data_IF_690726394159
#
_entry.id   IF_690726394159
#
_cell.length_a   1.000
_cell.length_b   1.000
_cell.length_c   1.000
_cell.angle_alpha   90.00
_cell.angle_beta   90.00
_cell.angle_gamma   90.00
#
_symmetry.space_group_name_H-M   'P 1'
#
loop_
_entity.id
_entity.type
_entity.pdbx_description
1 polymer ?
#
# COMPACT_ATOMS: atom_id res chain seq x y z
N UNK A 1 -48.36 -13.67 57.32
CA UNK A 1 -47.56 -12.01 56.28
C UNK A 1 -46.31 -11.50 56.66
N UNK A 2 -45.57 -11.47 55.14
CA UNK A 2 -44.29 -11.03 55.32
C UNK A 2 -44.23 -10.82 53.57
N UNK A 3 -44.56 -9.41 53.50
CA UNK A 3 -44.15 -8.50 52.33
C UNK A 3 -42.62 -8.40 51.83
N UNK A 4 -42.35 -9.28 50.89
CA UNK A 4 -41.34 -8.73 49.69
C UNK A 4 -41.89 -8.18 48.97
N UNK A 5 -41.58 -6.98 48.81
CA UNK A 5 -41.45 -6.03 47.67
C UNK A 5 -40.10 -5.72 46.68
N UNK A 6 -40.28 -6.82 45.73
CA UNK A 6 -39.13 -6.32 44.42
C UNK A 6 -39.06 -5.66 44.08
N UNK A 7 -38.12 -4.90 44.07
CA UNK A 7 -37.57 -3.34 43.55
C UNK A 7 -37.00 -3.97 42.64
N UNK A 8 -38.01 -3.52 41.39
CA UNK A 8 -37.92 -3.65 39.64
C UNK A 8 -36.69 -2.62 39.50
N UNK A 9 -35.70 -2.61 39.33
CA UNK A 9 -34.08 -1.82 39.17
C UNK A 9 -34.64 -1.63 37.37
N UNK A 10 -35.02 -0.67 37.04
CA UNK A 10 -35.40 -0.66 35.20
C UNK A 10 -33.54 -0.47 34.97
N UNK A 11 -32.87 -0.94 34.26
CA UNK A 11 -31.98 -0.90 33.63
C UNK A 11 -31.69 0.46 32.75
N UNK A 12 -31.58 1.34 33.38
CA UNK A 12 -31.25 2.72 32.42
C UNK A 12 -30.28 3.22 31.19
N UNK A 13 -30.64 1.87 30.34
CA UNK A 13 -29.66 1.73 28.80
C UNK A 13 -29.29 3.54 28.69
N UNK A 14 -27.77 3.67 28.91
CA UNK A 14 -27.42 4.81 27.93
C UNK A 14 -27.67 4.52 26.44
N UNK A 15 -28.16 5.31 25.88
CA UNK A 15 -28.59 5.18 24.64
C UNK A 15 -27.10 5.95 24.11
N UNK A 16 -26.03 7.07 24.39
CA UNK A 16 -25.47 7.32 24.13
C UNK A 16 -24.27 6.77 24.43
N UNK A 17 -23.92 5.88 24.82
CA UNK A 17 -22.94 4.36 25.59
C UNK A 17 -23.52 3.31 24.50
N UNK A 18 -24.38 3.42 24.24
CA UNK A 18 -24.69 2.10 23.13
C UNK A 18 -24.85 2.49 22.04
N UNK A 19 -25.34 3.97 21.48
CA UNK A 19 -24.54 4.53 19.96
C UNK A 19 -23.44 4.52 19.49
N UNK A 20 -22.42 4.62 20.91
CA UNK A 20 -20.55 4.99 20.67
C UNK A 20 -20.44 3.40 20.29
N UNK A 21 -20.94 2.76 21.26
CA UNK A 21 -21.06 0.89 21.04
C UNK A 21 -20.98 0.12 19.47
N UNK A 22 -22.19 1.28 18.64
CA UNK A 22 -22.50 1.03 17.45
C UNK A 22 -22.05 1.67 16.79
N UNK A 23 -21.02 2.45 16.79
CA UNK A 23 -20.33 3.44 15.79
C UNK A 23 -18.99 2.50 15.36
N UNK A 24 -19.28 1.60 14.33
CA UNK A 24 -18.40 0.96 13.63
C UNK A 24 -16.92 1.87 13.34
N UNK A 25 -16.00 1.06 14.11
CA UNK A 25 -14.48 2.04 14.01
C UNK A 25 -14.19 1.70 12.25
N UNK A 26 -13.96 2.89 11.82
CA UNK A 26 -13.46 2.98 10.45
C UNK A 26 -12.14 1.77 10.33
N UNK A 27 -12.02 1.31 8.87
CA UNK A 27 -11.05 0.34 8.61
C UNK A 27 -10.26 0.80 7.65
N UNK A 28 -9.45 0.45 7.14
CA UNK A 28 -8.48 0.32 6.06
C UNK A 28 -8.59 -1.29 5.37
N UNK A 29 -9.14 -1.81 4.41
CA UNK A 29 -9.33 -2.89 4.12
C UNK A 29 -8.54 -3.35 2.96
N UNK A 30 -7.42 -4.21 2.64
CA UNK A 30 -6.40 -4.48 1.16
C UNK A 30 -7.27 -5.12 0.63
N UNK A 31 -7.42 -4.76 -0.54
CA UNK A 31 -8.22 -5.39 -1.62
C UNK A 31 -7.47 -5.83 -2.64
N UNK A 32 -7.57 -7.38 -3.05
CA UNK A 32 -6.78 -7.91 -4.12
C UNK A 32 -7.81 -7.89 -5.74
N UNK A 33 -7.41 -7.00 -6.49
CA UNK A 33 -8.87 -7.16 -7.69
C UNK A 33 -7.61 -7.50 -8.87
N UNK A 34 -8.05 -8.55 -8.74
CA UNK A 34 -7.80 -9.56 -10.24
C UNK A 34 -8.33 -9.81 -11.50
N UNK A 35 -7.83 -9.29 -12.62
CA UNK A 35 -8.64 -9.93 -13.77
C UNK A 35 -7.20 -11.06 -14.56
N UNK A 36 -8.30 -12.37 -14.00
CA UNK A 36 -8.05 -13.31 -14.67
C UNK A 36 -8.27 -13.73 -16.40
N UNK A 37 -7.19 -14.07 -17.37
CA UNK A 37 -7.21 -14.10 -18.38
C UNK A 37 -6.45 -15.11 -18.83
N UNK A 38 -6.58 -16.23 -19.83
CA UNK A 38 -6.56 -17.67 -20.50
C UNK A 38 -4.39 -17.47 -20.30
N UNK A 39 -3.79 -16.37 -20.94
CA UNK A 39 -2.84 -15.92 -21.03
C UNK A 39 -2.03 -14.82 -20.11
N UNK A 40 -2.67 -14.51 -19.30
CA UNK A 40 -2.02 -13.05 -18.47
C UNK A 40 -3.16 -13.16 -17.09
N UNK A 41 -2.27 -13.12 -16.04
CA UNK A 41 -2.97 -11.80 -15.07
C UNK A 41 -2.91 -11.16 -14.44
N UNK A 42 -3.86 -9.83 -14.36
CA UNK A 42 -3.11 -8.51 -14.16
C UNK A 42 -3.93 -8.61 -12.60
N UNK A 43 -3.24 -7.40 -11.88
CA UNK A 43 -4.01 -7.79 -10.31
C UNK A 43 -3.27 -6.19 -10.17
N UNK A 44 -3.89 -6.01 -8.75
CA UNK A 44 -4.05 -4.51 -8.06
C UNK A 44 -4.17 -4.94 -6.53
N UNK A 45 -3.19 -4.59 -5.56
CA UNK A 45 -3.20 -4.47 -4.24
C UNK A 45 -3.50 -3.11 -3.98
N UNK A 46 -4.96 -2.89 -3.09
CA UNK A 46 -5.63 -1.63 -2.89
C UNK A 46 -5.95 -1.60 -1.67
N UNK A 47 -5.63 -0.90 -0.89
CA UNK A 47 -5.61 0.02 0.01
C UNK A 47 -6.71 0.78 0.54
N UNK A 48 -8.01 0.70 0.82
CA UNK A 48 -9.14 1.73 0.60
C UNK A 48 -10.06 1.39 2.00
N UNK A 49 -10.60 2.88 2.54
CA UNK A 49 -11.41 3.04 3.56
C UNK A 49 -12.37 2.45 2.96
N UNK A 50 -13.15 1.51 4.39
CA UNK A 50 -14.08 0.56 4.40
C UNK A 50 -15.75 1.52 4.36
N UNK A 51 -15.58 2.44 4.73
CA UNK A 51 -16.89 3.24 4.46
C UNK A 51 -16.44 4.75 2.76
N UNK A 52 -15.86 3.77 2.02
CA UNK A 52 -15.77 4.08 0.84
C UNK A 52 -17.01 3.41 0.26
N UNK A 53 -18.14 4.24 -1.01
CA UNK A 53 -19.27 3.67 -1.67
C UNK A 53 -18.87 2.65 -2.44
N UNK A 54 -19.60 1.60 -3.14
CA UNK A 54 -18.88 0.81 -4.35
C UNK A 54 -18.60 1.86 -5.54
N UNK A 55 -19.55 3.35 -5.64
CA UNK A 55 -19.55 4.28 -6.65
C UNK A 55 -18.47 5.05 -6.72
N UNK A 56 -17.36 4.98 -5.72
CA UNK A 56 -16.19 5.28 -4.83
C UNK A 56 -15.24 4.62 -5.30
N UNK A 57 -15.22 3.27 -4.93
CA UNK A 57 -14.22 2.43 -5.68
C UNK A 57 -14.27 1.88 -7.34
N UNK A 58 -15.43 2.29 -8.01
CA UNK A 58 -15.40 2.43 -9.28
C UNK A 58 -14.17 3.08 -9.72
N UNK A 59 -14.09 4.46 -9.45
CA UNK A 59 -13.35 5.56 -9.83
C UNK A 59 -11.93 4.88 -9.46
N UNK A 60 -11.79 4.10 -8.27
CA UNK A 60 -10.07 3.70 -7.66
C UNK A 60 -9.92 2.86 -8.63
N UNK A 61 -10.56 2.07 -9.18
CA UNK A 61 -10.31 1.01 -10.06
C UNK A 61 -9.97 1.51 -11.67
N UNK A 62 -10.96 2.56 -11.44
CA UNK A 62 -11.12 3.11 -13.42
C UNK A 62 -9.29 3.61 -13.00
N UNK A 63 -8.88 4.55 -12.05
CA UNK A 63 -7.38 4.26 -12.02
C UNK A 63 -6.50 3.38 -12.12
N UNK A 64 -6.53 2.87 -11.38
CA UNK A 64 -5.75 1.47 -10.95
C UNK A 64 -5.29 0.65 -12.21
N UNK A 65 -6.45 0.72 -13.08
CA UNK A 65 -6.31 -0.30 -14.32
C UNK A 65 -6.44 0.45 -15.34
N UNK A 66 -5.99 1.79 -15.40
CA UNK A 66 -6.20 3.06 -16.38
C UNK A 66 -7.55 2.89 -17.80
N UNK A 67 -8.64 2.55 -16.88
CA UNK A 67 -9.76 2.88 -17.79
C UNK A 67 -10.74 3.82 -18.15
N UNK A 68 -9.67 5.02 -17.61
CA UNK A 68 -10.16 6.51 -17.55
C UNK A 68 -10.62 6.91 -19.47
N UNK A 69 -10.26 6.40 -20.29
CA UNK A 69 -10.07 6.74 -21.36
C UNK A 69 -11.90 6.03 -21.75
N UNK A 70 -12.49 5.11 -20.95
CA UNK A 70 -13.55 4.15 -21.56
C UNK A 70 -14.52 5.25 -19.85
N UNK A 71 -14.03 5.64 -19.59
CA UNK A 71 -14.89 6.32 -17.82
C UNK A 71 -16.08 7.38 -19.13
N UNK A 72 -17.09 6.75 -18.20
CA UNK A 72 -18.54 7.30 -18.98
C UNK A 72 -18.99 6.39 -20.28
N UNK A 73 -18.19 5.62 -21.03
CA UNK A 73 -18.83 5.09 -22.08
C UNK A 73 -18.85 3.62 -22.08
N UNK A 74 -18.36 2.94 -20.99
CA UNK A 74 -18.68 1.74 -20.63
C UNK A 74 -19.57 1.71 -19.72
N UNK A 75 -20.53 0.80 -19.39
CA UNK A 75 -21.49 0.40 -18.55
C UNK A 75 -21.01 -0.17 -17.41
N UNK A 76 -20.75 -0.04 -16.66
CA UNK A 76 -20.48 -1.27 -15.01
C UNK A 76 -21.28 -1.02 -13.66
N UNK A 77 -20.88 -2.25 -13.34
CA UNK A 77 -21.55 -2.33 -11.84
C UNK A 77 -20.78 -3.56 -11.01
N UNK A 78 -21.32 -3.84 -9.65
CA UNK A 78 -20.85 -4.55 -9.02
C UNK A 78 -21.95 -6.18 -8.55
N UNK A 79 -21.41 -7.28 -8.56
CA UNK A 79 -22.64 -8.33 -8.33
C UNK A 79 -21.85 -9.04 -7.15
N UNK A 80 -22.04 -10.02 -6.53
CA UNK A 80 -22.08 -10.95 -5.61
C UNK A 80 -21.09 -11.56 -6.53
N UNK A 81 -19.73 -12.48 -5.66
CA UNK A 81 -19.04 -13.41 -6.39
C UNK A 81 -19.45 -14.97 -6.75
N UNK A 82 -20.67 -15.10 -6.45
CA UNK A 82 -21.47 -16.58 -6.30
C UNK A 82 -22.42 -15.90 -7.70
N UNK A 83 -23.52 -15.04 -7.74
CA UNK A 83 -24.29 -14.70 -8.81
C UNK A 83 -24.41 -13.35 -9.62
N UNK A 84 -24.03 -13.29 -10.42
CA UNK A 84 -23.26 -12.02 -11.70
C UNK A 84 -25.24 -11.10 -11.72
N UNK A 85 -25.97 -11.86 -11.67
CA UNK A 85 -27.39 -10.83 -11.76
C UNK A 85 -27.89 -10.28 -10.32
N UNK A 86 -26.97 -10.65 -9.60
CA UNK A 86 -27.23 -10.15 -7.96
C UNK A 86 -26.57 -8.93 -7.86
N UNK A 87 -26.53 -7.69 -8.55
CA UNK A 87 -26.02 -6.72 -8.29
C UNK A 87 -26.11 -5.94 -6.92
N UNK A 88 -25.62 -5.55 -6.38
CA UNK A 88 -24.94 -4.47 -5.27
C UNK A 88 -25.34 -3.34 -5.75
N UNK A 89 -25.89 -2.32 -4.95
CA UNK A 89 -26.11 -1.07 -5.02
C UNK A 89 -24.90 -0.11 -4.80
N UNK A 90 -24.67 0.36 -5.85
CA UNK A 90 -23.61 1.78 -6.11
C UNK A 90 -23.10 2.25 -4.77
N UNK A 91 -24.39 3.13 -3.93
CA UNK A 91 -24.31 3.10 -3.22
C UNK A 91 -24.09 2.51 -1.58
N UNK A 92 -23.90 1.53 -2.11
CA UNK A 92 -23.46 0.70 -0.49
C UNK A 92 -21.77 0.76 -0.28
N UNK A 93 -22.09 1.00 1.17
CA UNK A 93 -20.17 1.49 1.58
C UNK A 93 -19.84 -0.20 1.26
N UNK A 94 -18.01 -0.32 1.23
CA UNK A 94 -17.74 -1.36 1.20
C UNK A 94 -17.99 -2.52 1.66
N UNK A 95 -18.21 -1.98 3.15
CA UNK A 95 -18.04 -2.67 4.22
C UNK A 95 -19.09 -3.78 4.38
N UNK A 96 -20.09 -3.58 3.78
CA UNK A 96 -21.31 -4.20 3.17
C UNK A 96 -21.21 -5.70 2.63
N UNK A 97 -20.05 -5.72 1.67
CA UNK A 97 -19.40 -6.67 0.84
C UNK A 97 -18.31 -7.12 1.17
N UNK A 98 -17.62 -6.48 1.92
CA UNK A 98 -15.95 -6.64 1.76
C UNK A 98 -15.23 -6.62 3.20
N UNK A 99 -15.93 -7.42 4.06
CA UNK A 99 -15.61 -6.98 5.63
C UNK A 99 -14.38 -7.77 6.12
N UNK A 100 -14.59 -8.83 5.96
CA UNK A 100 -13.90 -9.64 6.62
C UNK A 100 -12.88 -10.78 5.18
N UNK A 101 -11.35 -10.61 5.71
CA UNK A 101 -11.05 -12.04 5.16
C UNK A 101 -11.50 -12.69 3.74
N UNK A 102 -11.52 -12.61 2.84
CA UNK A 102 -12.10 -13.73 2.29
C UNK A 102 -13.58 -13.62 0.92
N UNK A 103 -13.68 -12.36 1.79
CA UNK A 103 -15.03 -11.85 1.19
C UNK A 103 -14.48 -11.27 -0.39
N UNK A 104 -15.67 -11.12 -1.30
CA UNK A 104 -15.22 -11.21 -2.77
C UNK A 104 -16.77 -10.85 -3.10
N UNK A 105 -16.62 -9.35 -4.24
CA UNK A 105 -17.39 -8.95 -5.07
C UNK A 105 -16.92 -9.08 -6.32
N UNK A 106 -17.60 -9.19 -7.91
CA UNK A 106 -17.16 -8.92 -8.84
C UNK A 106 -17.76 -7.33 -9.66
N UNK A 107 -16.79 -7.24 -9.91
CA UNK A 107 -16.76 -5.63 -10.69
C UNK A 107 -16.50 -6.11 -12.13
N UNK A 108 -17.80 -5.75 -12.79
CA UNK A 108 -17.88 -5.32 -14.26
C UNK A 108 -17.69 -4.41 -14.86
N UNK A 109 -17.00 -3.78 -15.42
CA UNK A 109 -16.78 -2.65 -16.35
C UNK A 109 -16.73 -3.06 -18.08
N UNK A 110 -17.80 -2.30 -19.04
CA UNK A 110 -17.71 -3.35 -20.59
C UNK A 110 -18.22 -5.01 -20.51
N UNK A 111 -16.95 -5.33 -20.86
CA UNK A 111 -16.62 -6.69 -21.25
C UNK A 111 -15.59 -6.88 -19.80
N UNK A 112 -15.00 -6.44 -19.48
CA UNK A 112 -13.99 -6.91 -18.03
C UNK A 112 -14.83 -7.33 -17.15
N UNK A 113 -14.66 -8.30 -16.23
CA UNK A 113 -14.94 -9.01 -14.84
C UNK A 113 -13.49 -8.74 -14.28
N UNK A 114 -13.51 -7.80 -13.11
CA UNK A 114 -12.54 -7.76 -12.24
C UNK A 114 -13.02 -8.76 -10.98
N UNK A 115 -12.16 -9.78 -10.49
CA UNK A 115 -12.54 -10.13 -9.11
C UNK A 115 -12.41 -9.56 -8.02
N UNK A 116 -12.68 -9.44 -7.02
CA UNK A 116 -12.66 -8.04 -6.13
C UNK A 116 -12.28 -9.14 -4.38
N UNK A 117 -11.23 -9.38 -4.29
CA UNK A 117 -11.00 -9.96 -2.78
C UNK A 117 -10.33 -9.41 -1.70
N UNK A 118 -11.27 -8.84 -0.31
CA UNK A 118 -11.11 -8.87 0.53
C UNK A 118 -9.91 -9.77 1.29
N UNK A 119 -8.55 -9.11 1.56
CA UNK A 119 -7.51 -10.25 1.70
C UNK A 119 -7.08 -9.40 3.09
N UNK A 120 -7.00 -9.01 3.28
CA UNK A 120 -7.14 -8.25 4.87
C UNK A 120 -7.75 -6.92 5.49
N UNK A 121 -7.43 -6.65 6.75
CA UNK A 121 -8.50 -5.51 7.21
C UNK A 121 -7.89 -4.87 8.40
N UNK A 122 -7.85 -3.78 8.90
CA UNK A 122 -6.74 -3.22 9.76
C UNK A 122 -7.45 -1.80 10.65
N UNK A 123 -7.55 -1.64 11.72
CA UNK A 123 -7.95 -0.47 12.13
C UNK A 123 -7.36 0.75 11.65
N UNK A 124 -8.34 1.63 10.99
CA UNK A 124 -8.33 3.14 10.61
C UNK A 124 -7.59 4.03 11.49
N UNK A 125 -6.35 4.76 11.42
CA UNK A 125 -6.22 5.91 11.48
C UNK A 125 -6.87 6.92 10.81
N UNK A 126 -6.78 8.21 11.28
CA UNK A 126 -7.21 9.76 10.65
C UNK A 126 -6.44 10.32 9.95
N UNK A 127 -5.15 9.78 9.53
CA UNK A 127 -3.99 9.95 8.70
C UNK A 127 -4.03 9.01 7.39
N UNK A 128 -4.56 8.21 7.19
CA UNK A 128 -4.55 6.92 5.88
C UNK A 128 -5.50 7.51 4.53
N UNK A 129 -4.42 7.77 3.64
CA UNK A 129 -5.20 7.71 2.75
C UNK A 129 -6.76 7.41 1.98
N UNK A 130 -7.94 7.78 1.47
CA UNK A 130 -9.13 7.18 1.26
C UNK A 130 -8.82 6.22 0.27
N UNK A 131 -7.75 6.08 -0.85
CA UNK A 131 -7.40 4.56 -1.68
C UNK A 131 -6.18 4.86 -2.00
N UNK A 132 -5.14 3.92 -2.25
CA UNK A 132 -3.93 3.74 -2.37
C UNK A 132 -3.71 2.28 -2.90
N UNK A 133 -2.89 2.52 -4.64
CA UNK A 133 -2.54 1.37 -4.86
C UNK A 133 -0.99 0.91 -4.07
N UNK A 134 -1.21 -0.02 -3.66
CA UNK A 134 0.25 -0.41 -2.94
C UNK A 134 1.01 -1.83 -3.34
N UNK A 135 0.58 -2.25 -4.74
CA UNK A 135 1.11 -3.04 -5.30
C UNK A 135 0.11 -3.42 -6.67
N UNK A 136 1.14 -4.37 -7.07
CA UNK A 136 0.18 -5.04 -8.75
C UNK A 136 1.50 -5.72 -9.64
N UNK A 137 0.44 -5.72 -10.67
CA UNK A 137 1.16 -6.58 -11.82
C UNK A 137 0.59 -6.41 -13.03
N UNK A 138 1.03 -6.76 -13.79
CA UNK A 138 0.05 -6.94 -15.53
C UNK A 138 -0.14 -5.62 -15.96
N UNK A 139 0.02 -5.79 -17.34
CA UNK A 139 -0.44 -4.84 -18.23
C UNK A 139 -2.24 -5.15 -18.56
N UNK A 140 -3.03 -3.71 -18.30
CA UNK A 140 -4.55 -3.83 -19.10
C UNK A 140 -4.61 -2.90 -19.93
N UNK A 141 -4.90 -3.81 -21.25
CA UNK A 141 -4.56 -3.08 -22.61
C UNK A 141 -3.66 -2.85 -23.25
N UNK A 142 -3.03 -1.42 -23.57
CA UNK A 142 -1.98 -1.04 -23.60
C UNK A 142 -1.48 -0.27 -22.78
N UNK A 143 -1.98 -0.17 -21.17
CA UNK A 143 -1.60 0.36 -20.10
C UNK A 143 -0.52 -0.34 -19.12
N UNK A 144 0.56 -0.14 -18.91
CA UNK A 144 1.75 -0.98 -18.06
C UNK A 144 1.13 -0.49 -16.92
N UNK A 145 1.08 -1.19 -15.83
CA UNK A 145 1.32 -1.09 -14.65
C UNK A 145 2.54 0.06 -13.90
N UNK A 146 1.62 1.09 -13.25
CA UNK A 146 2.84 2.43 -12.99
C UNK A 146 1.85 2.61 -11.54
N UNK A 147 2.77 2.13 -10.65
CA UNK A 147 2.00 2.61 -9.07
C UNK A 147 2.45 3.89 -9.03
N UNK A 148 3.33 4.75 -9.32
CA UNK A 148 3.57 5.79 -9.21
C UNK A 148 2.58 7.05 -9.55
N UNK A 149 2.46 6.19 -10.87
CA UNK A 149 1.27 7.22 -11.41
C UNK A 149 0.28 7.14 -11.26
N UNK A 150 -0.36 5.90 -10.58
CA UNK A 150 -1.93 4.97 -10.04
C UNK A 150 -1.66 6.45 -9.13
N UNK A 151 -0.66 6.38 -7.79
CA UNK A 151 -1.59 7.23 -6.71
C UNK A 151 -1.16 8.15 -6.88
N UNK A 152 -0.29 9.33 -7.68
CA UNK A 152 0.03 10.69 -7.50
C UNK A 152 -1.86 11.16 -8.49
N UNK A 153 -2.60 10.16 -8.83
CA UNK A 153 -3.84 10.65 -9.31
C UNK A 153 -4.80 10.47 -7.98
N UNK A 154 -4.66 9.36 -7.16
CA UNK A 154 -5.30 8.34 -6.37
C UNK A 154 -5.64 9.51 -5.11
N UNK A 155 -4.22 10.27 -4.91
CA UNK A 155 -3.48 11.05 -3.60
C UNK A 155 -3.83 12.31 -4.11
N UNK A 156 -3.83 12.66 -5.03
CA UNK A 156 -3.63 14.79 -5.44
C UNK A 156 -2.03 14.92 -5.27
N UNK A 157 -1.82 15.82 -6.50
CA UNK A 157 -0.54 16.47 -6.68
C UNK A 157 0.03 17.29 -5.76
N UNK A 158 1.05 16.27 -4.75
CA UNK A 158 2.05 17.06 -3.78
C UNK A 158 3.27 17.80 -5.11
N UNK A 159 3.68 19.00 -4.99
CA UNK A 159 4.95 18.70 -5.54
C UNK A 159 6.15 18.26 -5.42
N UNK A 160 6.40 17.87 -6.39
CA UNK A 160 8.44 16.93 -6.49
C UNK A 160 8.85 17.77 -5.19
N UNK A 161 8.97 19.01 -5.17
CA UNK A 161 10.18 19.72 -4.27
C UNK A 161 9.57 19.32 -2.57
N UNK A 162 8.26 19.60 -2.66
CA UNK A 162 7.59 19.49 -1.35
C UNK A 162 7.69 17.76 -0.77
N UNK A 163 7.73 16.87 -1.47
CA UNK A 163 8.01 15.18 -1.16
C UNK A 163 9.63 15.33 -1.45
N UNK A 164 10.58 15.78 -1.71
CA UNK A 164 11.60 16.00 -1.39
C UNK A 164 12.56 16.70 -0.23
N UNK A 165 11.58 17.19 0.30
CA UNK A 165 11.54 17.80 1.56
C UNK A 165 11.23 17.51 2.39
N UNK A 166 10.29 16.09 2.47
CA UNK A 166 9.88 15.33 3.23
C UNK A 166 10.17 14.06 3.51
N UNK A 167 11.76 13.61 2.78
CA UNK A 167 11.94 12.53 2.41
C UNK A 167 13.69 12.75 3.00
N UNK A 168 14.17 11.60 4.00
CA UNK A 168 15.28 11.68 4.08
C UNK A 168 16.55 11.92 3.23
N UNK A 169 17.39 13.05 3.96
CA UNK A 169 18.58 14.02 3.20
C UNK A 169 19.61 12.64 2.17
N UNK A 170 19.80 11.46 2.40
CA UNK A 170 20.25 10.37 1.64
C UNK A 170 19.51 10.16 0.67
N UNK A 171 18.10 9.84 1.06
CA UNK A 171 17.41 9.73 0.01
C UNK A 171 17.42 10.40 -1.58
N UNK A 172 17.15 11.92 -1.00
CA UNK A 172 16.72 12.83 -1.49
C UNK A 172 18.52 13.02 -2.07
N UNK A 173 19.56 12.69 -1.73
CA UNK A 173 20.77 13.18 -2.29
C UNK A 173 21.25 11.74 -3.22
N UNK A 174 20.42 10.55 -2.89
CA UNK A 174 20.67 9.64 -4.11
C UNK A 174 19.46 9.91 -5.25
N UNK A 175 18.13 10.39 -4.98
CA UNK A 175 17.72 10.20 -6.03
C UNK A 175 18.56 11.76 -7.29
N UNK A 176 18.90 12.74 -6.82
CA UNK A 176 19.64 13.78 -7.71
C UNK A 176 21.11 13.61 -7.91
N UNK A 177 21.62 12.20 -7.33
CA UNK A 177 22.92 11.71 -7.71
C UNK A 177 22.49 10.93 -9.04
N UNK A 178 21.68 10.01 -9.25
CA UNK A 178 21.21 8.64 -9.89
C UNK A 178 20.34 9.69 -10.90
N UNK A 179 20.06 10.53 -10.97
CA UNK A 179 19.19 11.40 -12.11
C UNK A 179 17.55 10.61 -12.39
N UNK A 180 17.41 9.71 -11.29
CA UNK A 180 16.18 8.59 -11.36
C UNK A 180 14.91 9.63 -10.60
N UNK A 181 14.09 10.58 -10.97
CA UNK A 181 12.83 11.15 -10.44
C UNK A 181 11.93 9.88 -10.01
N UNK A 182 11.77 8.57 -11.30
CA UNK A 182 10.68 7.48 -11.12
C UNK A 182 10.24 7.30 -9.24
N UNK A 183 11.27 7.69 -8.32
CA UNK A 183 10.81 7.28 -6.81
C UNK A 183 10.24 8.92 -6.25
N UNK A 184 9.88 9.62 -6.76
CA UNK A 184 9.30 11.09 -6.40
C UNK A 184 8.01 10.33 -6.24
N UNK A 185 6.87 9.67 -7.22
CA UNK A 185 6.06 9.38 -7.06
C UNK A 185 5.44 8.09 -6.50
N UNK A 186 6.65 7.12 -5.52
CA UNK A 186 6.70 6.21 -5.04
C UNK A 186 6.14 7.23 -3.42
N UNK A 187 7.76 7.88 -3.60
CA UNK A 187 7.33 9.00 -2.27
C UNK A 187 6.40 9.70 -2.07
N UNK A 188 5.55 10.17 -2.89
CA UNK A 188 4.37 10.71 -2.85
C UNK A 188 3.23 9.69 -2.06
N UNK A 189 2.99 8.47 -3.09
CA UNK A 189 2.14 7.43 -2.35
C UNK A 189 2.57 7.07 -0.31
N UNK A 190 3.97 7.35 -0.19
CA UNK A 190 4.23 6.93 0.86
C UNK A 190 3.55 7.94 2.03
N UNK A 191 3.51 9.10 1.62
CA UNK A 191 3.07 10.48 2.14
C UNK A 191 3.82 10.91 4.21
N UNK A 192 5.37 10.57 3.61
CA UNK A 192 6.34 10.80 4.53
C UNK A 192 6.11 11.76 5.37
N UNK A 193 4.79 12.83 5.04
CA UNK A 193 4.51 13.83 6.41
C UNK A 193 3.67 13.12 7.38
N UNK A 194 3.31 12.37 6.71
CA UNK A 194 2.10 10.99 7.76
C UNK A 194 3.24 10.94 9.21
N UNK A 195 2.32 11.32 10.63
CA UNK A 195 3.13 10.40 11.81
C UNK A 195 2.86 9.05 11.92
N UNK A 196 3.57 8.16 12.34
CA UNK A 196 3.62 7.13 12.40
C UNK A 196 3.50 7.04 13.76
N UNK A 197 2.90 5.67 13.78
CA UNK A 197 2.52 4.97 15.45
C UNK A 197 3.60 3.59 15.32
N UNK A 198 5.12 3.97 15.67
CA UNK A 198 5.87 3.00 15.61
C UNK A 198 6.05 2.82 16.92
N UNK A 199 6.45 1.25 17.67
CA UNK A 199 7.07 0.95 18.73
C UNK A 199 8.05 1.74 19.09
N UNK A 200 8.70 2.64 20.47
CA UNK A 200 10.00 3.62 20.94
C UNK A 200 10.94 2.76 20.14
N UNK A 201 11.46 1.12 20.93
CA UNK A 201 12.61 0.44 20.25
C UNK A 201 12.38 0.10 18.67
N UNK A 202 11.24 0.15 17.86
CA UNK A 202 11.22 0.27 16.76
C UNK A 202 11.99 0.94 16.18
N UNK A 203 11.25 2.40 16.31
CA UNK A 203 11.75 4.00 15.94
C UNK A 203 13.33 4.15 16.25
N UNK A 204 13.96 4.04 17.05
CA UNK A 204 15.14 3.91 17.86
C UNK A 204 16.03 3.01 16.92
N UNK A 205 16.02 1.96 16.49
CA UNK A 205 16.54 1.04 16.03
C UNK A 205 16.62 1.47 13.85
N UNK A 206 15.28 2.13 13.85
CA UNK A 206 15.23 2.68 12.33
C UNK A 206 16.06 4.31 12.30
N UNK A 207 16.24 4.91 13.67
CA UNK A 207 16.89 5.80 14.08
C UNK A 207 18.34 5.78 13.59
N UNK A 208 18.90 4.40 14.05
CA UNK A 208 20.08 4.01 13.45
C UNK A 208 20.82 3.27 12.27
N UNK A 209 20.09 3.02 11.18
CA UNK A 209 20.12 2.36 9.88
C UNK A 209 20.17 3.24 9.09
N UNK A 210 21.33 3.63 8.01
CA UNK A 210 21.65 2.16 7.78
C UNK A 210 23.12 2.34 8.63
N UNK A 211 24.02 0.97 8.75
CA UNK A 211 24.73 0.84 9.65
C UNK A 211 25.95 0.88 9.02
N UNK A 212 26.18 1.05 7.34
CA UNK A 212 26.90 0.49 6.76
C UNK A 212 27.90 2.25 6.63
N UNK A 213 28.96 2.14 6.72
CA UNK A 213 29.47 3.51 6.97
C UNK A 213 29.91 3.72 4.86
N UNK A 214 30.55 2.90 4.49
CA UNK A 214 30.91 2.64 3.30
C UNK A 214 30.24 3.22 1.84
N UNK A 215 30.63 4.61 1.22
CA UNK A 215 29.12 4.81 0.28
C UNK A 215 28.64 3.99 -0.73
N UNK A 216 29.30 3.21 -1.20
CA UNK A 216 28.42 2.16 -2.02
C UNK A 216 27.25 1.19 -1.27
N UNK A 217 27.86 1.10 0.36
CA UNK A 217 27.02 -0.17 0.63
C UNK A 217 25.63 0.81 1.48
N UNK A 218 26.14 2.24 2.07
CA UNK A 218 24.92 3.16 2.21
C UNK A 218 24.39 3.43 1.39
N UNK A 219 24.62 3.64 -0.03
CA UNK A 219 23.33 3.51 -1.65
C UNK A 219 23.09 2.54 -1.83
N UNK A 220 23.61 1.54 -1.50
CA UNK A 220 22.64 0.11 -1.73
C UNK A 220 21.69 0.15 -0.34
N UNK A 221 21.79 0.47 0.75
CA UNK A 221 20.74 -0.03 1.66
C UNK A 221 19.38 1.24 1.15
N UNK A 222 19.23 1.67 0.98
CA UNK A 222 18.38 3.50 0.65
C UNK A 222 18.03 2.59 -0.82
N UNK A 223 18.58 2.10 -1.71
CA UNK A 223 17.82 1.81 -3.19
C UNK A 223 17.10 0.31 -2.14
N UNK A 224 17.44 -0.62 -1.83
CA UNK A 224 16.85 -1.45 -0.98
C UNK A 224 15.98 -0.94 -0.72
N UNK A 225 16.24 -0.46 -0.04
CA UNK A 225 14.44 -0.07 1.27
C UNK A 225 13.27 0.58 -0.15
N UNK A 226 14.13 1.75 -0.94
CA UNK A 226 12.99 2.08 -1.99
C UNK A 226 12.20 0.62 -2.60
N UNK A 227 13.43 0.34 -3.04
CA UNK A 227 12.73 -1.16 -3.59
C UNK A 227 11.58 -2.01 -3.22
N UNK A 228 12.10 -1.74 -1.81
CA UNK A 228 11.00 -2.76 -0.59
C UNK A 228 9.89 -2.08 -0.66
N UNK A 229 9.79 -0.76 -0.51
CA UNK A 229 8.88 0.30 -0.58
C UNK A 229 7.61 0.15 -1.75
N UNK A 230 8.00 0.07 -2.95
CA UNK A 230 7.21 -0.20 -3.82
C UNK A 230 6.54 -1.32 -3.92
N UNK A 231 6.86 -2.58 -3.16
CA UNK A 231 6.19 -4.03 -2.84
C UNK A 231 5.87 -4.65 -4.20
N UNK A 232 7.02 -4.91 -4.55
CA UNK A 232 6.86 -5.39 -5.97
C UNK A 232 7.81 -6.97 -5.83
N UNK A 233 7.60 -7.82 -6.90
CA UNK A 233 7.85 -9.03 -6.90
C UNK A 233 9.52 -9.05 -7.11
N UNK A 234 10.21 -10.06 -6.75
CA UNK A 234 11.96 -10.15 -6.93
C UNK A 234 12.67 -10.02 -8.11
N UNK A 235 11.67 -9.75 -9.09
CA UNK A 235 12.47 -9.28 -10.63
C UNK A 235 12.34 -8.06 -10.63
N UNK A 236 10.70 -7.62 -10.34
CA UNK A 236 11.54 -5.91 -10.44
C UNK A 236 11.99 -5.68 -9.61
N UNK A 237 12.17 -6.00 -7.92
CA UNK A 237 13.26 -5.72 -6.86
C UNK A 237 14.55 -5.27 -7.69
N UNK A 238 15.02 -6.80 -8.00
CA UNK A 238 16.44 -6.60 -8.21
C UNK A 238 16.68 -6.05 -9.49
N UNK A 239 15.79 -5.83 -10.81
CA UNK A 239 16.06 -4.70 -11.45
C UNK A 239 16.31 -3.16 -11.58
N UNK A 240 15.05 -2.76 -9.76
CA UNK A 240 15.49 -1.82 -9.24
C UNK A 240 16.81 -1.62 -8.86
N UNK A 241 17.25 -2.37 -8.15
CA UNK A 241 18.35 -1.87 -7.86
C UNK A 241 19.46 -1.97 -8.54
N UNK A 242 19.39 -2.91 -9.91
CA UNK A 242 20.63 -2.92 -10.36
C UNK A 242 20.43 -1.32 -11.37
N UNK A 243 19.77 -1.26 -11.90
CA UNK A 243 19.68 -0.27 -12.38
C UNK A 243 19.87 1.42 -11.50
N UNK A 244 19.67 1.67 -10.30
CA UNK A 244 20.05 2.79 -9.70
C UNK A 244 21.39 2.78 -9.58
N UNK A 245 21.90 1.22 -8.76
CA UNK A 245 22.95 1.18 -8.23
C UNK A 245 24.24 1.40 -9.70
N UNK A 246 23.90 0.98 -11.08
CA UNK A 246 24.53 1.44 -12.51
C UNK A 246 24.31 2.64 -12.41
N UNK A 247 23.11 3.45 -12.22
CA UNK A 247 23.01 4.97 -12.37
C UNK A 247 24.01 6.09 -11.44
N UNK A 248 24.31 5.26 -10.26
CA UNK A 248 24.83 6.07 -9.28
C UNK A 248 26.71 5.75 -9.35
N UNK A 249 27.11 4.60 -10.95
CA UNK A 249 28.02 4.68 -11.01
C UNK A 249 28.63 3.22 -9.93
N UNK A 250 28.21 2.76 -9.39
CA UNK A 250 28.77 1.06 -8.73
C UNK A 250 28.78 0.66 -9.38
N UNK A 251 29.99 -0.33 -9.45
CA UNK A 251 30.78 -1.56 -10.09
C UNK A 251 31.20 -2.60 -9.30
N UNK A 252 31.20 -3.78 -9.30
CA UNK A 252 32.06 -4.78 -8.91
C UNK A 252 33.67 -4.58 -9.17
N UNK A 253 34.35 -5.19 -8.43
CA UNK A 253 35.85 -4.84 -8.14
C UNK A 253 36.70 -5.40 -9.74
N UNK A 254 35.78 -6.15 -10.91
CA UNK A 254 35.89 -6.43 -12.24
C UNK A 254 35.74 -5.42 -13.10
N UNK A 255 34.81 -4.38 -12.55
CA UNK A 255 34.15 -3.49 -13.52
C UNK A 255 32.94 -4.06 -14.22
N UNK A 256 32.37 -4.81 -13.82
CA UNK A 256 30.73 -5.34 -13.86
C UNK A 256 29.58 -4.76 -13.20
N UNK A 257 28.52 -4.75 -13.66
CA UNK A 257 27.54 -3.40 -13.28
C UNK A 257 27.47 -4.52 -11.46
N UNK A 258 26.91 -4.49 -10.36
CA UNK A 258 26.52 -5.08 -9.17
C UNK A 258 24.82 -5.92 -9.31
N UNK A 259 24.95 -7.11 -9.20
CA UNK A 259 23.61 -7.52 -9.06
C UNK A 259 22.92 -7.36 -7.95
N UNK A 260 21.46 -7.46 -8.24
CA UNK A 260 20.29 -7.62 -6.57
C UNK A 260 21.26 -8.33 -6.15
N UNK A 261 21.43 -9.24 -5.50
CA UNK A 261 22.40 -9.93 -4.71
C UNK A 261 23.47 -9.51 -4.16
N UNK A 262 24.35 -8.94 -4.93
CA UNK A 262 25.44 -8.14 -4.63
C UNK A 262 25.16 -6.91 -3.50
N UNK A 263 24.27 -5.98 -4.37
CA UNK A 263 23.36 -4.89 -3.68
C UNK A 263 23.00 -5.20 -1.98
N UNK A 264 22.27 -6.66 -1.90
CA UNK A 264 22.11 -6.69 -0.77
C UNK A 264 23.02 -6.98 0.12
N UNK A 265 23.86 -7.94 -0.67
CA UNK A 265 25.17 -7.99 0.18
C UNK A 265 25.63 -7.18 1.01
N UNK A 266 26.06 -6.16 0.23
CA UNK A 266 26.41 -4.63 0.73
C UNK A 266 26.03 -4.06 1.96
N UNK A 267 24.88 -4.36 2.18
CA UNK A 267 23.81 -3.60 2.63
C UNK A 267 23.35 -4.17 4.06
N UNK A 268 24.14 -5.84 4.40
CA UNK A 268 23.50 -7.47 5.02
C UNK A 268 23.38 -6.72 6.44
N UNK A 269 23.72 -6.11 6.72
CA UNK A 269 23.72 -5.55 8.30
C UNK A 269 22.88 -4.82 8.59
N UNK A 270 22.27 -4.06 7.81
CA UNK A 270 21.11 -3.40 7.98
C UNK A 270 20.01 -4.12 7.51
N UNK A 271 19.60 -4.89 6.60
CA UNK A 271 19.11 -5.45 6.35
C UNK A 271 18.57 -6.85 7.17
N UNK A 272 19.47 -7.35 7.96
CA UNK A 272 19.69 -7.96 9.31
C UNK A 272 18.82 -7.46 9.78
N UNK A 273 19.00 -6.46 10.65
CA UNK A 273 17.84 -5.07 11.51
C UNK A 273 16.63 -5.23 10.36
N UNK A 274 16.51 -4.66 9.44
CA UNK A 274 15.15 -4.95 8.93
C UNK A 274 14.18 -6.00 8.93
N UNK A 275 15.01 -7.22 9.12
CA UNK A 275 14.37 -8.86 8.87
C UNK A 275 13.68 -8.82 10.35
N UNK A 276 14.86 -8.24 11.57
CA UNK A 276 14.28 -8.74 12.89
C UNK A 276 13.11 -7.99 13.75
N UNK A 277 12.85 -6.74 12.63
CA UNK A 277 11.85 -5.91 12.60
C UNK A 277 10.37 -6.53 11.55
N UNK A 278 10.46 -7.44 11.22
CA UNK A 278 9.54 -7.72 10.20
C UNK A 278 9.58 -7.01 8.38
N UNK A 279 10.26 -5.80 8.49
CA UNK A 279 10.29 -4.99 7.40
C UNK A 279 10.82 -5.74 6.13
N UNK A 280 12.00 -6.88 6.59
CA UNK A 280 12.39 -7.53 4.84
C UNK A 280 12.75 -9.16 5.53
N UNK A 281 12.84 -9.94 4.63
CA UNK A 281 12.68 -11.38 4.76
C UNK A 281 11.37 -12.48 4.83
N UNK A 282 11.72 -13.35 5.17
CA UNK A 282 10.26 -14.51 4.86
C UNK A 282 9.42 -14.49 6.28
N UNK A 283 9.90 -13.71 7.10
CA UNK A 283 9.12 -13.23 8.27
C UNK A 283 8.45 -12.13 8.35
N UNK A 284 8.62 -11.31 7.29
CA UNK A 284 7.98 -9.80 7.10
C UNK A 284 6.74 -9.87 7.61
N UNK A 285 5.96 -8.73 7.95
CA UNK A 285 4.97 -8.46 8.24
C UNK A 285 3.98 -8.29 7.09
N UNK A 286 2.92 -8.07 7.32
CA UNK A 286 1.90 -7.73 6.14
C UNK A 286 2.11 -6.70 5.55
N UNK A 287 2.17 -6.22 4.42
CA UNK A 287 2.15 -5.30 3.68
C UNK A 287 1.91 -3.68 4.13
N UNK A 288 1.17 -3.64 5.14
CA UNK A 288 0.52 -2.15 5.66
C UNK A 288 1.40 -1.96 6.55
N UNK A 289 1.68 -2.98 7.82
CA UNK A 289 2.89 -2.79 9.02
C UNK A 289 3.59 -2.62 8.49
N UNK A 290 3.93 -3.02 7.47
CA UNK A 290 5.99 -2.55 6.93
C UNK A 290 5.95 -1.32 6.02
N UNK A 291 4.61 -0.97 5.54
CA UNK A 291 4.51 0.78 5.01
C UNK A 291 5.05 2.04 6.40
N UNK A 292 4.52 1.58 7.64
CA UNK A 292 4.92 2.27 8.66
C UNK A 292 6.42 2.40 8.62
N UNK A 293 7.09 1.21 9.06
CA UNK A 293 8.98 1.24 8.94
C UNK A 293 8.98 1.90 7.82
N UNK A 294 8.66 2.07 6.60
CA UNK A 294 9.36 2.49 5.07
C UNK A 294 8.93 3.85 5.47
N UNK A 295 8.01 4.36 5.88
CA UNK A 295 7.46 5.85 5.84
C UNK A 295 8.26 6.20 7.13
N UNK A 296 9.42 6.14 8.12
CA UNK A 296 9.77 6.57 9.40
C UNK A 296 11.04 6.17 8.85
N UNK A 297 11.39 5.32 8.08
CA UNK A 297 12.84 4.97 7.60
C UNK A 297 12.98 6.41 6.57
N UNK A 298 12.15 6.36 5.57
CA UNK A 298 12.08 7.75 4.47
C UNK A 298 11.99 9.09 4.99
N UNK A 299 11.44 9.08 6.09
CA UNK A 299 11.20 10.50 6.99
C UNK A 299 12.78 11.41 6.73
N UNK A 300 12.77 12.83 6.42
CA UNK A 300 13.18 13.71 7.09
C UNK A 300 13.55 13.98 8.30
#
# INVERSE_FOLDING_TARGET
>A
MSSESGNSTGQVVDLTAVRARRQRQPRTVILRAANLRADAEVHRHIGVNDGLHLADLHDVLVIAFGLEEHRGSAPWHFSTHEDRNERLDAADELHHHLAEEGDSIVYHFGLWDIIITAVESYLRDDGTPRALCVGGSGAFGDTEFDLAAINAELTGTATIRDVLAATAPAVRRLIDRSGIFDFVPLLQALDLTREVDLPRDVADVLAEIPLETAPPARDAFWTVVLALACMGDELLSDHVLETTMSALGWEDDDGTPLSGGRIRQLCARSLDRLSDLGAYGADALSPVDRLDIYRELLRA
#
